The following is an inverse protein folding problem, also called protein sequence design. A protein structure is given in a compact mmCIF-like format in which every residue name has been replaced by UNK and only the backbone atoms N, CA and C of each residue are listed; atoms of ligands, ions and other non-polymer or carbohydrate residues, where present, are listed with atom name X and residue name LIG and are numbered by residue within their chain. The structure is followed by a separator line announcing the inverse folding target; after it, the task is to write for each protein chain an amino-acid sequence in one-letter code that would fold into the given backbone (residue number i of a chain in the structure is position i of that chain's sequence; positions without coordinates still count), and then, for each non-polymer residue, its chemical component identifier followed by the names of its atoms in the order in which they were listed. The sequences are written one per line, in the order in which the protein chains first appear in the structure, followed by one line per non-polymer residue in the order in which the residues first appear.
data_IF_894953631138
#
_entry.id   IF_894953631138
#
_cell.length_a   1.000
_cell.length_b   1.000
_cell.length_c   1.000
_cell.angle_alpha   90.00
_cell.angle_beta   90.00
_cell.angle_gamma   90.00
#
_symmetry.space_group_name_H-M   'P 1'
#
loop_
_entity.id
_entity.type
_entity.pdbx_description
1 polymer ?
#
# COMPACT_ATOMS: atom_id res chain seq x y z
N UNK A 1 -1.85 -16.21 1.18
CA UNK A 1 -2.26 -14.68 0.98
C UNK A 1 -3.63 -13.81 1.47
N UNK A 2 -3.32 -13.25 2.01
CA UNK A 2 -4.18 -12.10 2.99
C UNK A 2 -4.11 -10.91 2.32
N UNK A 3 -5.50 -10.14 2.90
CA UNK A 3 -5.71 -8.56 2.01
C UNK A 3 -5.11 -7.42 2.95
N UNK A 4 -4.13 -7.27 2.70
CA UNK A 4 -4.03 -5.71 3.97
C UNK A 4 -4.46 -4.54 3.56
N UNK A 5 -5.62 -3.79 4.02
CA UNK A 5 -5.88 -2.62 3.80
C UNK A 5 -4.69 -1.62 4.65
N UNK A 6 -4.16 -0.66 3.88
CA UNK A 6 -2.92 0.28 4.25
C UNK A 6 -3.67 1.38 4.45
N UNK A 7 -3.80 1.94 5.90
CA UNK A 7 -4.31 3.54 6.07
C UNK A 7 -3.49 3.96 6.02
N UNK A 8 -3.60 5.40 5.39
CA UNK A 8 -2.17 6.50 5.25
C UNK A 8 -1.10 5.85 4.50
N UNK A 9 -1.35 6.39 2.83
CA UNK A 9 -0.87 5.88 2.03
C UNK A 9 0.74 6.47 1.17
N UNK A 10 1.16 7.42 1.81
CA UNK A 10 2.38 8.27 1.76
C UNK A 10 3.41 7.48 1.56
N UNK A 11 4.66 7.77 1.45
CA UNK A 11 5.89 7.83 1.08
C UNK A 11 6.23 6.30 1.63
N UNK A 12 6.23 6.65 3.03
CA UNK A 12 6.58 5.17 4.09
C UNK A 12 5.35 3.95 3.47
N UNK A 13 3.84 4.54 3.42
CA UNK A 13 3.05 3.38 2.83
C UNK A 13 3.58 2.63 1.26
N UNK A 14 3.92 2.83 0.66
CA UNK A 14 4.83 2.88 -0.82
C UNK A 14 5.81 1.77 -0.53
N UNK A 15 6.78 1.88 0.19
CA UNK A 15 7.57 0.93 0.73
C UNK A 15 7.26 -0.06 1.57
N UNK A 16 6.53 0.23 2.35
CA UNK A 16 4.91 -0.99 3.15
C UNK A 16 4.70 -1.98 1.74
N UNK A 17 4.21 -1.24 0.80
CA UNK A 17 2.81 -1.99 -0.38
C UNK A 17 3.84 -3.25 -0.92
N UNK A 18 5.25 -2.19 -1.14
CA UNK A 18 6.36 -2.40 -2.13
C UNK A 18 6.97 -4.36 -1.40
N UNK A 19 7.35 -4.24 0.05
CA UNK A 19 7.68 -5.10 0.86
C UNK A 19 6.53 -6.66 0.81
N UNK A 20 5.57 -5.62 0.83
CA UNK A 20 4.02 -7.15 1.40
C UNK A 20 3.82 -7.60 0.20
N UNK A 21 3.61 -7.04 -1.04
CA UNK A 21 3.72 -7.48 -2.35
C UNK A 21 4.69 -8.47 -2.60
N UNK A 22 6.04 -8.02 -2.07
CA UNK A 22 7.43 -8.87 -2.24
C UNK A 22 7.15 -10.54 -1.40
N UNK A 23 6.66 -9.92 -0.25
CA UNK A 23 6.00 -11.21 0.50
C UNK A 23 4.89 -11.79 0.18
N UNK A 24 4.03 -12.15 -0.63
CA UNK A 24 3.05 -12.63 -1.53
C UNK A 24 1.78 -12.05 -0.96
N UNK A 25 1.57 -11.08 -0.46
CA UNK A 25 0.49 -9.86 -0.14
C UNK A 25 -0.74 -9.55 -0.97
N UNK A 26 -1.62 -9.58 -1.05
CA UNK A 26 -1.97 -8.12 -1.40
C UNK A 26 -2.41 -7.02 -0.88
N UNK A 27 -2.35 -5.74 -1.47
CA UNK A 27 -2.03 -4.47 -0.63
C UNK A 27 -3.85 -3.65 -1.31
N UNK A 28 -4.50 -2.75 -0.23
CA UNK A 28 -5.00 -2.16 -1.04
C UNK A 28 -4.78 -0.48 0.13
N UNK A 29 -4.28 0.73 -0.86
CA UNK A 29 -3.54 1.45 -0.36
C UNK A 29 -4.87 2.44 0.13
N UNK A 30 -4.88 3.28 0.91
CA UNK A 30 -6.31 4.14 1.36
C UNK A 30 -5.50 5.50 1.77
N UNK A 31 -5.93 6.44 1.43
CA UNK A 31 -5.58 7.72 1.74
C UNK A 31 -6.81 8.88 1.72
N UNK A 32 -7.19 10.12 2.15
CA UNK A 32 -8.08 10.86 1.57
C UNK A 32 -7.70 12.06 0.71
N UNK A 33 -6.61 11.68 -0.29
CA UNK A 33 -5.85 12.68 -1.43
C UNK A 33 -5.81 10.96 -2.12
N UNK A 34 -6.23 11.52 -3.51
CA UNK A 34 -6.40 10.72 -4.63
C UNK A 34 -4.88 10.41 -5.25
N UNK A 35 -4.44 9.56 -5.61
CA UNK A 35 -2.71 8.79 -6.64
C UNK A 35 -1.29 9.06 -5.19
N UNK A 36 -2.28 8.84 -4.05
CA UNK A 36 -1.50 8.66 -3.11
C UNK A 36 -0.33 7.66 -3.20
N UNK A 37 1.20 7.98 -3.05
CA UNK A 37 2.19 7.24 -2.81
C UNK A 37 1.83 5.69 -3.25
N UNK A 38 1.54 4.98 -2.10
CA UNK A 38 1.20 3.62 -2.30
C UNK A 38 0.26 3.05 -3.15
N UNK A 39 -0.52 3.91 -3.64
CA UNK A 39 -1.47 3.26 -4.55
C UNK A 39 -1.05 2.88 -6.35
N UNK A 40 0.11 3.72 -6.16
CA UNK A 40 0.90 3.93 -7.75
C UNK A 40 1.98 2.40 -7.48
N UNK A 41 1.44 1.37 -6.63
CA UNK A 41 2.27 -0.04 -6.64
C UNK A 41 1.77 -1.05 -6.21
#
# INVERSE_FOLDING_TARGET
MKKILLLGSGELGKEFAIAAKRAGQYVIACDKYDDAPAMQV
#
